data_IF_963740495360
#
_entry.id   IF_963740495360
#
_cell.length_a   1.000
_cell.length_b   1.000
_cell.length_c   1.000
_cell.angle_alpha   90.00
_cell.angle_beta   90.00
_cell.angle_gamma   90.00
#
_symmetry.space_group_name_H-M   'P 1'
#
loop_
_entity.id
_entity.type
_entity.pdbx_description
1 polymer ?
#
# COMPACT_ATOMS: atom_id res chain seq x y z
N UNK A 1 35.18 -43.12 3.93
CA UNK A 1 35.11 -41.93 5.37
C UNK A 1 33.62 -42.04 5.50
N UNK A 2 33.05 -42.83 6.62
CA UNK A 2 31.82 -43.11 7.25
C UNK A 2 31.59 -42.10 8.28
N UNK A 3 30.39 -41.27 8.16
CA UNK A 3 30.09 -40.73 9.34
C UNK A 3 28.88 -41.50 9.98
N UNK A 4 28.76 -41.58 11.26
CA UNK A 4 28.22 -42.00 12.22
C UNK A 4 27.42 -41.09 12.65
N UNK A 5 26.05 -40.87 12.30
CA UNK A 5 25.43 -40.16 12.92
C UNK A 5 24.80 -40.88 14.54
N UNK A 6 25.00 -40.06 15.11
CA UNK A 6 24.83 -39.92 16.66
C UNK A 6 22.94 -39.30 16.89
N UNK A 7 22.40 -40.54 17.45
CA UNK A 7 20.79 -40.03 17.79
C UNK A 7 21.28 -39.39 18.72
N UNK A 8 20.20 -38.18 18.48
CA UNK A 8 20.12 -37.21 19.32
C UNK A 8 18.53 -37.65 20.10
N UNK A 9 18.49 -38.04 21.11
CA UNK A 9 17.45 -37.99 21.79
C UNK A 9 16.49 -36.75 22.71
N UNK A 10 15.42 -35.86 21.69
CA UNK A 10 14.82 -35.17 22.15
C UNK A 10 13.77 -35.33 23.28
N UNK A 11 14.25 -35.14 24.40
CA UNK A 11 13.10 -35.10 25.66
C UNK A 11 11.81 -34.55 25.19
N UNK A 12 10.71 -35.09 24.91
CA UNK A 12 9.46 -34.42 24.60
C UNK A 12 8.79 -33.32 26.12
N UNK A 13 9.15 -32.52 26.43
CA UNK A 13 8.36 -31.29 27.45
C UNK A 13 6.81 -31.54 26.63
N UNK A 14 6.23 -32.05 27.15
CA UNK A 14 4.99 -31.65 27.45
C UNK A 14 4.33 -30.19 28.30
N UNK A 15 3.67 -29.20 27.12
CA UNK A 15 3.50 -28.26 28.12
C UNK A 15 1.68 -28.30 28.00
N UNK A 16 1.53 -28.05 29.47
CA UNK A 16 -0.06 -28.01 29.94
C UNK A 16 -0.88 -27.18 29.12
N UNK A 17 -1.72 -27.68 28.21
CA UNK A 17 -2.83 -26.72 27.58
C UNK A 17 -3.68 -26.47 28.74
N UNK A 18 -3.44 -24.89 28.66
CA UNK A 18 -4.56 -23.82 29.49
C UNK A 18 -5.94 -24.17 28.72
N UNK A 19 -7.03 -24.19 28.50
CA UNK A 19 -7.96 -24.85 28.00
C UNK A 19 -8.92 -22.88 28.00
N UNK A 20 -8.35 -21.94 27.08
CA UNK A 20 -9.10 -20.54 27.04
C UNK A 20 -10.22 -20.84 26.97
N UNK A 21 -11.18 -20.54 27.68
CA UNK A 21 -12.84 -20.66 27.63
C UNK A 21 -12.92 -19.36 27.06
N UNK A 22 -13.63 -18.83 26.14
CA UNK A 22 -13.70 -17.70 25.97
C UNK A 22 -15.57 -17.42 25.85
N UNK A 23 -15.73 -17.67 27.16
CA UNK A 23 -17.60 -16.93 27.52
C UNK A 23 -17.63 -15.69 26.69
N UNK A 24 -18.05 -15.72 25.66
CA UNK A 24 -18.41 -14.45 25.15
C UNK A 24 -19.91 -14.18 25.80
N UNK A 25 -20.60 -13.52 26.69
CA UNK A 25 -21.65 -13.22 26.69
C UNK A 25 -21.93 -12.02 26.18
N UNK A 26 -23.13 -12.37 25.46
CA UNK A 26 -23.16 -11.34 24.57
C UNK A 26 -24.60 -10.46 24.68
N UNK A 27 -24.51 -10.21 25.70
CA UNK A 27 -25.71 -9.31 26.61
C UNK A 27 -25.84 -8.24 26.68
N UNK A 28 -25.27 -7.42 25.74
CA UNK A 28 -25.58 -5.82 25.50
C UNK A 28 -26.22 -5.52 23.95
N UNK A 29 -26.61 -5.84 23.24
CA UNK A 29 -27.28 -5.69 22.07
C UNK A 29 -28.53 -5.04 21.62
N UNK A 30 -29.39 -4.59 23.01
CA UNK A 30 -30.87 -4.28 22.94
C UNK A 30 -30.92 -3.27 23.93
N UNK A 31 -30.09 -2.08 23.52
CA UNK A 31 -30.47 -0.75 24.65
C UNK A 31 -29.57 0.37 23.22
N UNK A 32 -30.70 1.10 22.65
CA UNK A 32 -30.43 2.22 22.20
C UNK A 32 -30.73 3.01 21.00
N UNK A 33 -32.30 2.07 20.46
CA UNK A 33 -33.25 2.59 19.42
C UNK A 33 -34.04 2.89 20.13
N UNK A 34 -34.50 4.40 20.81
CA UNK A 34 -35.30 4.37 21.72
C UNK A 34 -35.31 6.18 21.86
N UNK A 35 -34.63 7.13 20.85
CA UNK A 35 -34.54 8.29 21.53
C UNK A 35 -34.19 9.41 20.39
N UNK A 36 -34.71 9.60 19.13
CA UNK A 36 -35.07 10.66 18.49
C UNK A 36 -36.11 11.32 17.81
N UNK A 37 -36.92 11.38 18.67
CA UNK A 37 -38.31 11.74 18.08
C UNK A 37 -38.64 12.62 19.93
N UNK A 38 -38.30 13.73 19.64
CA UNK A 38 -38.41 15.23 20.50
C UNK A 38 -37.39 15.93 21.01
N UNK A 39 -37.17 16.72 19.98
CA UNK A 39 -36.60 18.23 19.94
C UNK A 39 -36.64 18.89 18.45
N UNK A 40 -38.07 18.97 18.55
CA UNK A 40 -38.58 20.32 17.50
C UNK A 40 -38.60 21.37 18.40
N UNK A 41 -38.55 22.43 18.17
CA UNK A 41 -38.43 23.92 18.58
C UNK A 41 -37.24 24.56 19.62
N UNK A 42 -36.44 24.80 18.62
CA UNK A 42 -35.58 26.38 18.51
C UNK A 42 -34.94 26.55 17.55
N UNK A 43 -36.03 27.31 16.25
CA UNK A 43 -34.91 27.84 15.00
C UNK A 43 -34.41 29.06 15.78
N UNK A 44 -33.07 29.15 15.66
CA UNK A 44 -31.98 30.70 15.49
C UNK A 44 -32.68 31.55 14.29
N UNK A 45 -33.00 32.73 14.72
CA UNK A 45 -33.16 33.65 13.12
C UNK A 45 -32.26 33.70 12.22
N UNK A 46 -32.90 33.10 11.12
CA UNK A 46 -32.38 33.06 9.70
C UNK A 46 -31.64 34.34 9.44
N UNK A 47 -30.48 34.52 9.20
CA UNK A 47 -29.69 36.08 9.38
C UNK A 47 -29.44 35.82 7.79
N UNK A 48 -30.17 36.24 7.01
CA UNK A 48 -29.97 36.31 5.60
C UNK A 48 -28.83 36.82 5.11
N UNK A 49 -27.70 36.43 5.14
CA UNK A 49 -26.59 36.68 5.02
C UNK A 49 -26.40 36.30 3.33
N UNK A 50 -26.56 37.29 2.67
CA UNK A 50 -25.74 37.65 1.41
C UNK A 50 -25.32 36.24 0.72
N UNK A 51 -26.42 35.82 -0.23
CA UNK A 51 -26.25 35.21 -1.63
C UNK A 51 -25.47 35.68 -2.60
N UNK A 52 -24.48 36.35 -2.72
CA UNK A 52 -23.37 36.99 -3.88
C UNK A 52 -22.10 36.49 -3.93
N UNK A 53 -21.64 35.64 -3.25
CA UNK A 53 -20.21 35.07 -3.44
C UNK A 53 -20.37 33.38 -4.57
N UNK A 54 -21.53 32.87 -4.34
CA UNK A 54 -21.50 31.39 -5.51
C UNK A 54 -21.10 31.51 -6.90
N UNK A 55 -21.36 32.86 -7.28
CA UNK A 55 -21.26 32.72 -8.50
C UNK A 55 -20.08 33.09 -9.40
N UNK A 56 -18.87 33.50 -8.56
CA UNK A 56 -17.81 33.09 -8.89
C UNK A 56 -16.97 31.60 -9.37
N UNK A 57 -17.44 30.80 -8.18
CA UNK A 57 -16.46 29.37 -8.20
C UNK A 57 -17.31 28.61 -9.91
N UNK A 58 -18.24 28.89 -9.83
CA UNK A 58 -19.30 28.29 -11.12
C UNK A 58 -18.94 28.54 -12.46
N UNK A 59 -18.38 29.71 -12.62
CA UNK A 59 -17.37 29.85 -14.31
C UNK A 59 -16.18 29.46 -14.76
N UNK A 60 -15.27 29.32 -13.09
CA UNK A 60 -14.18 28.75 -13.32
C UNK A 60 -14.19 27.36 -13.49
N UNK A 61 -15.22 26.65 -13.66
CA UNK A 61 -15.24 24.79 -13.66
C UNK A 61 -15.90 24.37 -14.70
N UNK A 62 -16.03 25.11 -16.49
CA UNK A 62 -16.32 24.77 -17.19
C UNK A 62 -15.26 25.32 -18.55
N UNK A 63 -13.83 25.58 -18.38
CA UNK A 63 -13.15 25.74 -19.13
C UNK A 63 -12.17 24.09 -19.06
N UNK A 64 -13.35 23.08 -18.85
CA UNK A 64 -12.43 21.47 -19.11
C UNK A 64 -12.59 21.45 -21.57
N UNK A 65 -11.30 21.82 -21.25
CA UNK A 65 -11.49 22.08 -22.80
C UNK A 65 -11.30 20.81 -23.53
N UNK A 66 -12.20 20.32 -24.17
CA UNK A 66 -12.56 19.21 -25.50
C UNK A 66 -11.16 18.82 -25.75
N UNK A 67 -10.53 17.77 -25.40
CA UNK A 67 -8.92 17.26 -25.92
C UNK A 67 -8.90 17.70 -27.86
N UNK A 68 -8.14 18.80 -28.29
CA UNK A 68 -8.32 19.55 -29.22
C UNK A 68 -8.12 17.76 -30.25
N UNK A 69 -8.89 18.18 -31.70
CA UNK A 69 -9.38 17.06 -32.47
C UNK A 69 -7.56 16.63 -32.99
N UNK A 70 -7.44 14.78 -32.45
CA UNK A 70 -6.14 14.97 -32.31
C UNK A 70 -5.28 14.67 -33.96
N UNK A 71 -4.89 15.53 -34.38
CA UNK A 71 -4.08 15.82 -35.21
C UNK A 71 -2.51 14.48 -34.82
N UNK A 72 -2.49 13.50 -36.17
CA UNK A 72 -2.10 12.34 -35.38
C UNK A 72 -0.62 12.70 -36.54
N UNK A 73 0.50 13.68 -35.16
CA UNK A 73 1.65 13.74 -36.20
C UNK A 73 2.69 13.22 -34.70
N UNK A 74 3.00 11.66 -36.11
CA UNK A 74 4.12 10.74 -35.49
C UNK A 74 5.32 11.69 -34.61
N UNK A 75 5.22 12.74 -33.87
CA UNK A 75 6.14 12.84 -32.97
C UNK A 75 6.08 12.59 -31.04
N UNK A 76 6.55 11.41 -31.42
CA UNK A 76 6.87 10.84 -29.67
C UNK A 76 7.46 11.88 -28.75
N UNK A 77 7.97 13.30 -29.12
CA UNK A 77 8.66 14.06 -28.13
C UNK A 77 7.45 14.77 -27.93
N UNK A 78 6.10 14.72 -28.25
CA UNK A 78 4.72 15.46 -28.09
C UNK A 78 4.10 14.40 -26.62
N UNK A 79 3.88 13.33 -27.14
CA UNK A 79 3.69 12.32 -26.13
C UNK A 79 4.37 12.58 -24.87
N UNK A 80 5.40 12.25 -24.51
CA UNK A 80 6.14 12.81 -23.12
C UNK A 80 5.53 13.33 -22.31
N UNK A 81 5.95 14.69 -22.85
CA UNK A 81 5.56 16.23 -22.37
C UNK A 81 3.69 16.20 -21.85
N UNK A 82 3.17 15.72 -22.29
CA UNK A 82 1.49 15.50 -22.14
C UNK A 82 1.32 14.73 -20.77
N UNK A 83 2.41 13.72 -20.62
CA UNK A 83 2.11 12.64 -19.55
C UNK A 83 3.13 13.39 -18.02
N UNK A 84 3.84 14.29 -18.45
CA UNK A 84 4.27 15.63 -17.11
C UNK A 84 3.60 16.26 -16.48
N UNK A 85 2.83 16.76 -17.02
CA UNK A 85 1.70 17.72 -16.62
C UNK A 85 1.11 17.39 -15.12
N UNK A 86 0.97 17.86 -14.07
CA UNK A 86 1.01 17.61 -12.87
C UNK A 86 0.06 16.80 -12.76
N UNK A 87 -0.94 17.28 -13.20
CA UNK A 87 -2.30 16.27 -12.82
C UNK A 87 -2.41 14.76 -13.61
N UNK A 88 -1.88 15.12 -15.10
CA UNK A 88 -1.72 13.78 -15.66
C UNK A 88 -0.24 12.65 -15.36
N UNK A 89 0.67 13.52 -14.45
CA UNK A 89 1.83 12.92 -13.81
C UNK A 89 1.05 12.23 -12.76
N UNK A 90 0.13 12.73 -11.82
CA UNK A 90 -0.13 11.90 -10.52
C UNK A 90 -0.86 10.87 -11.05
N UNK A 91 -1.71 10.34 -12.02
CA UNK A 91 -2.37 9.27 -12.63
C UNK A 91 -1.44 8.86 -13.11
N UNK A 92 -0.60 9.15 -13.73
CA UNK A 92 0.20 7.62 -14.64
C UNK A 92 1.06 6.96 -13.40
N UNK A 93 1.81 7.91 -12.60
CA UNK A 93 2.32 7.13 -11.60
C UNK A 93 1.32 6.65 -10.37
N UNK A 94 -0.04 6.54 -10.45
CA UNK A 94 -1.06 5.56 -9.45
C UNK A 94 -0.91 4.31 -10.34
N UNK A 95 -1.26 4.66 -11.73
CA UNK A 95 -2.06 3.44 -12.49
C UNK A 95 -0.82 2.74 -12.69
N UNK A 96 0.64 3.09 -13.00
CA UNK A 96 1.76 2.42 -12.78
C UNK A 96 2.23 1.43 -11.47
N UNK A 97 1.87 2.63 -10.19
CA UNK A 97 2.44 2.02 -9.19
C UNK A 97 1.22 0.42 -8.60
N UNK A 98 -0.17 0.62 -9.24
CA UNK A 98 -1.34 -0.03 -8.99
C UNK A 98 -0.97 -1.36 -9.88
N UNK A 99 -0.53 -0.97 -11.55
CA UNK A 99 -0.47 -1.90 -11.98
C UNK A 99 0.85 -3.02 -11.60
N UNK A 100 1.82 -2.64 -11.31
CA UNK A 100 2.83 -3.75 -10.94
C UNK A 100 2.85 -3.87 -9.32
N UNK A 101 2.19 -3.22 -8.51
CA UNK A 101 1.94 -3.68 -7.10
C UNK A 101 0.67 -5.06 -7.42
N UNK A 102 -0.02 -4.82 -8.14
CA UNK A 102 -0.79 -6.01 -8.18
C UNK A 102 -0.47 -7.50 -9.29
N UNK A 103 0.35 -7.03 -10.01
CA UNK A 103 1.04 -7.89 -10.63
C UNK A 103 2.28 -8.68 -10.12
N UNK A 104 3.28 -8.30 -9.25
CA UNK A 104 4.06 -8.55 -8.51
C UNK A 104 3.49 -9.48 -7.49
N UNK A 105 2.38 -8.77 -6.50
CA UNK A 105 1.53 -9.25 -5.35
C UNK A 105 1.26 -11.01 -5.50
N UNK A 106 0.39 -10.43 -7.08
CA UNK A 106 -0.35 -11.73 -7.06
C UNK A 106 0.48 -12.87 -7.89
N UNK A 107 1.57 -12.45 -8.55
CA UNK A 107 2.62 -13.39 -8.90
C UNK A 107 3.27 -14.01 -7.45
N UNK A 108 3.52 -13.19 -6.69
CA UNK A 108 4.67 -13.48 -5.38
C UNK A 108 3.28 -14.58 -4.47
N UNK A 109 2.26 -14.41 -4.60
CA UNK A 109 1.22 -15.17 -3.64
C UNK A 109 1.56 -16.39 -4.34
N UNK A 110 0.75 -16.31 -5.48
CA UNK A 110 0.47 -17.78 -6.26
C UNK A 110 1.58 -18.57 -5.96
N UNK A 111 2.82 -18.21 -6.45
CA UNK A 111 4.28 -18.65 -6.32
C UNK A 111 5.35 -18.35 -5.52
N UNK A 112 5.16 -18.42 -4.14
CA UNK A 112 5.91 -17.76 -3.31
C UNK A 112 7.39 -18.39 -3.34
N UNK A 113 7.28 -19.67 -3.85
CA UNK A 113 8.83 -20.64 -3.05
C UNK A 113 9.98 -19.82 -4.42
N UNK A 114 9.73 -19.64 -5.49
CA UNK A 114 10.58 -19.06 -6.24
C UNK A 114 11.18 -17.33 -5.80
N UNK A 115 9.88 -16.47 -5.24
CA UNK A 115 10.34 -15.20 -4.87
C UNK A 115 10.88 -15.47 -3.35
N UNK A 116 11.16 -16.95 -2.65
CA UNK A 116 11.59 -17.19 -1.36
C UNK A 116 13.24 -17.03 -1.80
N UNK A 117 13.28 -18.07 -2.84
CA UNK A 117 14.42 -17.89 -2.77
C UNK A 117 15.54 -17.06 -3.57
N UNK A 118 14.53 -15.91 -4.70
CA UNK A 118 14.85 -14.60 -4.96
C UNK A 118 15.34 -13.84 -3.61
N UNK A 119 14.57 -13.58 -2.65
CA UNK A 119 14.36 -12.71 -1.48
C UNK A 119 15.15 -13.11 -0.12
N UNK A 120 15.43 -14.44 -0.20
CA UNK A 120 15.53 -14.74 1.43
C UNK A 120 16.70 -15.92 1.02
N UNK A 121 17.93 -15.44 1.89
CA UNK A 121 18.84 -16.51 1.87
C UNK A 121 18.21 -17.51 2.90
N UNK A 122 17.95 -18.13 2.90
CA UNK A 122 17.61 -19.42 4.32
C UNK A 122 18.39 -20.75 4.06
N UNK A 123 18.95 -21.07 5.10
CA UNK A 123 20.16 -22.37 5.54
C UNK A 123 19.13 -23.58 6.16
N UNK A 124 17.54 -23.29 6.57
CA UNK A 124 17.46 -24.25 6.92
C UNK A 124 15.98 -24.54 6.21
N UNK A 125 15.58 -25.86 6.29
CA UNK A 125 14.19 -25.86 5.55
C UNK A 125 13.15 -25.11 6.56
N UNK A 126 13.11 -25.13 7.68
CA UNK A 126 12.50 -24.34 9.16
C UNK A 126 12.23 -22.98 8.54
N UNK A 127 13.37 -22.22 8.09
CA UNK A 127 13.44 -20.61 7.97
C UNK A 127 13.12 -20.81 6.18
N UNK A 128 13.03 -21.57 5.89
CA UNK A 128 12.33 -21.41 4.58
C UNK A 128 11.01 -21.45 4.17
N UNK A 129 10.51 -22.42 5.60
CA UNK A 129 9.06 -22.42 5.93
C UNK A 129 8.21 -21.18 6.42
N UNK A 130 9.01 -20.57 7.07
CA UNK A 130 8.55 -18.93 7.33
C UNK A 130 8.87 -18.41 6.72
N UNK A 131 9.75 -18.12 6.05
CA UNK A 131 9.91 -17.22 5.52
C UNK A 131 9.12 -17.00 3.33
N UNK A 132 8.55 -18.24 3.71
CA UNK A 132 7.43 -17.98 2.62
C UNK A 132 6.05 -18.14 3.09
N UNK A 133 5.93 -18.10 4.11
CA UNK A 133 4.50 -17.51 5.34
C UNK A 133 4.77 -15.87 5.23
N UNK A 134 5.44 -15.72 5.86
CA UNK A 134 5.95 -14.36 5.72
C UNK A 134 5.67 -13.40 3.99
N UNK A 135 6.25 -14.32 3.38
CA UNK A 135 6.50 -13.67 2.08
C UNK A 135 5.14 -13.53 1.02
N UNK A 136 4.48 -14.67 1.62
CA UNK A 136 2.69 -14.60 1.59
C UNK A 136 2.00 -13.72 2.06
N UNK A 137 1.85 -13.14 2.99
CA UNK A 137 1.39 -12.32 3.34
C UNK A 137 1.76 -11.21 2.84
N UNK A 138 2.86 -10.66 2.78
CA UNK A 138 3.61 -9.25 2.15
C UNK A 138 2.73 -9.36 0.79
N UNK A 139 2.67 -10.25 -0.28
CA UNK A 139 2.44 -10.48 -1.24
C UNK A 139 0.94 -9.93 -1.42
N UNK A 140 0.49 -10.79 -0.58
CA UNK A 140 -1.14 -10.38 -0.32
C UNK A 140 -1.29 -8.53 0.13
N UNK A 141 -0.38 -7.91 1.03
CA UNK A 141 -0.52 -6.99 1.41
C UNK A 141 -0.42 -5.52 0.35
N UNK A 142 0.81 -6.14 -0.66
CA UNK A 142 1.16 -5.18 -2.08
C UNK A 142 0.17 -5.42 -2.99
N UNK A 143 -0.99 -6.58 -2.82
CA UNK A 143 -1.76 -7.23 -3.82
C UNK A 143 -2.68 -5.97 -3.83
N UNK A 144 -3.27 -5.99 -2.36
CA UNK A 144 -3.98 -5.42 -1.89
C UNK A 144 -4.02 -3.67 -1.91
N UNK A 145 -2.74 -3.23 -1.44
CA UNK A 145 -2.54 -1.76 -2.14
C UNK A 145 -2.75 -0.86 -3.56
N UNK A 146 -2.32 -2.55 -4.20
CA UNK A 146 -2.85 -2.03 -5.98
C UNK A 146 -4.41 -1.92 -5.74
N UNK A 147 -4.94 -2.88 -5.77
CA UNK A 147 -6.33 -2.22 -5.61
C UNK A 147 -6.78 -0.94 -4.80
N UNK A 148 -6.35 -0.86 -3.63
CA UNK A 148 -6.46 0.76 -2.87
C UNK A 148 -6.28 1.56 -4.07
N UNK A 149 -4.97 1.32 -4.96
CA UNK A 149 -4.42 2.67 -5.64
C UNK A 149 -5.24 2.40 -6.67
N UNK A 150 -5.54 1.80 -7.44
CA UNK A 150 -6.55 1.53 -8.51
C UNK A 150 -7.67 2.22 -8.52
N UNK A 151 -8.70 2.01 -7.46
CA UNK A 151 -9.76 2.62 -6.82
C UNK A 151 -9.68 4.02 -6.70
N UNK A 152 -8.43 4.48 -5.79
CA UNK A 152 -8.03 6.18 -5.43
C UNK A 152 -7.91 6.56 -6.73
N UNK A 153 -7.37 6.07 -7.85
CA UNK A 153 -7.48 7.15 -8.88
C UNK A 153 -8.53 7.77 -9.98
N UNK A 154 -9.88 6.82 -9.25
CA UNK A 154 -11.28 7.29 -9.69
C UNK A 154 -11.67 8.30 -8.68
N UNK A 155 -11.29 8.91 -7.51
CA UNK A 155 -11.35 9.45 -6.95
C UNK A 155 -11.08 11.24 -7.42
N UNK A 156 -12.20 12.04 -7.62
CA UNK A 156 -11.70 13.89 -8.23
C UNK A 156 -11.18 14.44 -6.90
N UNK A 157 -11.04 13.58 -5.90
CA UNK A 157 -11.01 15.30 -4.85
C UNK A 157 -8.98 14.74 -4.97
N UNK A 158 -8.85 16.49 -4.79
CA UNK A 158 -7.84 16.62 -4.94
C UNK A 158 -6.96 16.66 -3.54
N UNK A 159 -7.09 16.73 -2.44
CA UNK A 159 -7.34 16.47 -1.16
C UNK A 159 -6.48 15.54 -0.63
N UNK A 160 -7.67 14.36 -0.91
CA UNK A 160 -8.04 13.00 -0.83
C UNK A 160 -6.44 12.08 -1.46
N UNK A 161 -6.48 12.79 -2.79
CA UNK A 161 -5.44 12.46 -3.59
C UNK A 161 -3.43 13.25 -2.81
N UNK A 162 -3.65 14.26 -2.57
CA UNK A 162 -2.12 14.31 -1.75
C UNK A 162 -2.29 13.63 -0.84
N UNK A 163 -3.28 13.42 0.44
CA UNK A 163 -3.25 12.47 1.33
C UNK A 163 -2.77 11.22 0.91
N UNK A 164 -2.98 10.56 -0.32
CA UNK A 164 -2.61 9.34 -0.27
C UNK A 164 -0.73 9.37 -0.80
N UNK A 165 -0.42 10.54 -1.85
CA UNK A 165 0.97 10.85 -2.07
C UNK A 165 1.60 10.69 -1.12
N UNK A 166 1.46 11.54 0.19
CA UNK A 166 2.18 11.90 1.59
C UNK A 166 2.23 10.14 2.42
N UNK A 167 1.28 9.85 2.05
CA UNK A 167 1.20 8.81 2.64
C UNK A 167 2.25 7.31 2.37
N UNK A 168 2.06 7.52 0.96
CA UNK A 168 3.36 6.92 -0.11
C UNK A 168 4.56 6.89 0.45
N UNK A 169 4.92 8.36 0.43
CA UNK A 169 5.91 9.18 0.20
C UNK A 169 6.43 8.67 2.18
N UNK A 170 6.32 8.85 3.25
CA UNK A 170 5.91 8.22 4.42
C UNK A 170 6.49 6.67 4.56
N UNK A 171 5.87 6.46 3.63
CA UNK A 171 5.93 4.63 3.82
C UNK A 171 6.97 4.31 3.12
N UNK A 172 7.27 5.07 2.01
CA UNK A 172 8.07 4.35 1.54
C UNK A 172 10.03 5.04 1.50
N UNK A 173 9.83 6.19 2.89
CA UNK A 173 11.26 6.75 3.30
C UNK A 173 10.96 5.74 4.11
N UNK A 174 10.31 5.39 5.02
CA UNK A 174 10.48 4.57 5.98
C UNK A 174 11.14 3.11 5.57
N UNK A 175 10.61 2.75 4.64
CA UNK A 175 10.65 1.49 3.94
C UNK A 175 12.23 1.49 3.64
N UNK A 176 12.91 2.08 3.06
CA UNK A 176 14.15 2.48 2.31
C UNK A 176 14.69 2.57 4.00
N UNK A 177 14.65 3.94 4.82
CA UNK A 177 15.47 3.73 6.15
C UNK A 177 15.78 2.72 6.91
N UNK A 178 14.84 1.76 6.69
CA UNK A 178 14.71 0.49 7.69
C UNK A 178 15.79 -0.82 6.56
N UNK A 179 15.46 -0.35 5.42
CA UNK A 179 16.73 -1.61 4.38
C UNK A 179 18.00 -0.77 4.48
N UNK A 180 17.80 0.46 4.52
CA UNK A 180 19.47 1.07 4.71
C UNK A 180 20.00 0.83 6.30
N UNK A 181 19.44 0.44 7.53
CA UNK A 181 19.94 0.00 8.56
C UNK A 181 20.25 -1.49 8.48
N UNK A 182 19.12 -2.17 7.48
CA UNK A 182 19.54 -3.83 7.95
C UNK A 182 20.78 -3.98 7.09
N UNK A 183 20.83 -3.25 6.12
CA UNK A 183 22.41 -3.28 5.07
C UNK A 183 23.78 -3.01 5.38
N UNK A 184 23.33 -2.08 6.40
CA UNK A 184 24.26 -1.60 7.18
C UNK A 184 24.88 -2.34 8.44
N UNK A 185 24.04 -3.18 9.07
CA UNK A 185 24.30 -4.29 10.42
C UNK A 185 25.11 -4.94 9.71
N UNK A 186 25.08 -5.95 8.35
CA UNK A 186 25.33 -6.60 7.65
C UNK A 186 24.86 -8.38 8.46
N UNK A 187 24.45 -8.35 9.09
CA UNK A 187 23.44 -9.17 9.84
C UNK A 187 22.77 -10.13 8.88
N UNK A 188 22.95 -10.93 8.38
CA UNK A 188 22.10 -11.63 8.17
C UNK A 188 21.02 -11.55 6.82
N UNK A 189 20.28 -13.17 5.79
CA UNK A 189 19.37 -13.17 5.03
C UNK A 189 19.57 -12.28 4.02
N UNK A 190 20.11 -11.07 3.75
CA UNK A 190 20.20 -10.26 2.32
C UNK A 190 21.67 -10.40 2.32
N UNK A 191 22.59 -11.46 2.39
CA UNK A 191 23.63 -11.17 2.18
C UNK A 191 23.74 -11.72 -0.04
N UNK A 192 22.71 -11.59 -0.10
CA UNK A 192 22.63 -11.31 -1.62
C UNK A 192 22.82 -9.58 -2.06
N UNK A 193 23.95 -9.26 -1.71
CA UNK A 193 24.47 -7.69 -1.68
C UNK A 193 23.76 -7.15 -3.23
N UNK A 194 23.28 -7.59 -4.34
CA UNK A 194 23.07 -7.12 -5.69
C UNK A 194 21.16 -6.80 -5.12
N UNK A 195 21.09 -7.81 -4.57
CA UNK A 195 19.51 -7.25 -4.65
C UNK A 195 18.56 -6.64 -3.70
N UNK A 196 19.48 -6.81 -2.55
CA UNK A 196 19.60 -5.62 -1.22
C UNK A 196 19.28 -4.40 -1.87
N UNK A 197 21.06 -4.17 -2.49
CA UNK A 197 21.54 -2.68 -3.21
C UNK A 197 20.41 -2.24 -3.92
N UNK A 198 19.77 -3.49 -5.17
CA UNK A 198 18.32 -3.15 -5.80
C UNK A 198 17.49 -2.57 -5.45
N UNK A 199 16.71 -3.38 -4.47
CA UNK A 199 15.65 -3.10 -3.09
C UNK A 199 15.76 -1.53 -2.80
N UNK A 200 16.96 -1.27 -2.34
CA UNK A 200 17.06 0.31 -1.77
C UNK A 200 16.87 1.09 -2.95
N UNK A 201 17.87 0.78 -3.91
CA UNK A 201 17.56 1.79 -5.48
C UNK A 201 16.28 2.39 -5.59
N UNK A 202 15.63 1.11 -6.33
CA UNK A 202 13.92 1.35 -6.12
C UNK A 202 12.99 1.76 -5.23
N UNK A 203 13.34 1.85 -3.72
CA UNK A 203 12.70 2.16 -2.90
C UNK A 203 12.81 4.07 -2.99
N UNK A 204 14.45 4.38 -2.77
CA UNK A 204 14.66 5.61 -2.59
C UNK A 204 14.29 5.95 -4.31
N UNK A 205 14.31 5.48 -5.45
CA UNK A 205 13.53 5.95 -6.32
C UNK A 205 11.89 6.48 -6.27
N UNK A 206 11.77 5.21 -5.98
CA UNK A 206 9.71 5.83 -5.45
C UNK A 206 9.57 6.82 -4.30
N UNK A 207 10.21 6.88 -3.61
CA UNK A 207 10.02 8.14 -2.59
C UNK A 207 10.62 9.53 -3.00
N UNK A 208 11.36 9.59 -3.89
CA UNK A 208 12.03 10.74 -4.44
C UNK A 208 10.57 10.75 -5.38
N UNK A 209 10.13 10.12 -6.67
CA UNK A 209 8.93 10.39 -7.53
C UNK A 209 7.60 10.39 -6.67
N UNK A 210 7.41 9.76 -5.86
CA UNK A 210 6.32 10.57 -4.87
C UNK A 210 6.38 12.07 -3.73
N UNK A 211 7.33 12.40 -3.80
CA UNK A 211 7.99 13.85 -3.14
C UNK A 211 7.97 14.81 -4.03
N UNK A 212 7.92 14.75 -5.44
CA UNK A 212 8.08 14.99 -6.83
C UNK A 212 6.49 15.92 -7.04
#
# INVERSE_FOLDING_TARGET
MSFAYAGTTTAHTEYPSKSYGNTYDNSNRSRGASDYTARAAQQPPTRMMHSQNSQSYAQHSQSYSQPPARRRDGSLAFDINYYLLPKNRLNTLFAVHAFFSLLIGTLGYIRPSFWTYLFFSTESDREFGVARAVLRLYCSLIAAQGVMIWRARRINDGEIKRAFVQAYFLCFLFSSLALVAEHMGNEGVVSGKFFGIVKIVVMVALTGGYGW
#
